data_IF_088619715957
#
_entry.id   IF_088619715957
#
_cell.length_a   1.000
_cell.length_b   1.000
_cell.length_c   1.000
_cell.angle_alpha   90.00
_cell.angle_beta   90.00
_cell.angle_gamma   90.00
#
_symmetry.space_group_name_H-M   'P 1'
#
loop_
_entity.id
_entity.type
_entity.pdbx_description
1 polymer ?
#
# COMPACT_ATOMS: atom_id res chain seq x y z
N UNK A 1 38.27 12.14 19.17
CA UNK A 1 37.22 12.66 18.15
C UNK A 1 37.75 11.87 16.70
N UNK A 2 37.17 11.60 15.70
CA UNK A 2 35.53 11.91 15.73
C UNK A 2 34.21 10.40 16.06
N UNK A 3 33.16 10.89 16.47
CA UNK A 3 32.19 10.46 16.12
C UNK A 3 31.60 10.44 14.86
N UNK A 4 31.12 9.16 14.18
CA UNK A 4 31.31 9.39 12.85
C UNK A 4 29.26 9.30 13.03
N UNK A 5 28.67 10.31 13.19
CA UNK A 5 27.52 10.58 13.56
C UNK A 5 26.80 9.78 12.41
N UNK A 6 25.88 8.40 12.67
CA UNK A 6 25.51 7.32 11.42
C UNK A 6 24.54 8.53 11.14
N UNK A 7 24.35 8.84 10.09
CA UNK A 7 23.13 9.30 8.93
C UNK A 7 22.23 8.74 8.73
N UNK A 8 21.15 8.90 10.03
CA UNK A 8 19.97 8.41 10.09
C UNK A 8 19.34 7.96 9.20
N UNK A 9 18.85 6.96 8.36
CA UNK A 9 18.59 7.04 7.15
C UNK A 9 16.94 7.03 7.40
N UNK A 10 16.35 8.48 6.61
CA UNK A 10 14.88 8.55 6.90
C UNK A 10 14.07 8.00 5.37
N UNK A 11 13.31 7.28 5.78
CA UNK A 11 12.67 6.36 5.29
C UNK A 11 11.26 7.00 4.76
N UNK A 12 10.99 7.18 3.37
CA UNK A 12 9.55 7.59 2.84
C UNK A 12 9.18 6.29 2.23
N UNK A 13 7.91 5.69 2.18
CA UNK A 13 7.41 5.13 1.52
C UNK A 13 5.87 5.26 0.62
N UNK A 14 6.32 5.14 -0.98
CA UNK A 14 5.31 5.16 -1.77
C UNK A 14 4.18 3.77 -1.17
N UNK A 15 3.24 3.54 -1.56
CA UNK A 15 2.28 2.57 -1.35
C UNK A 15 1.69 2.93 -2.71
N UNK A 16 1.43 1.73 -4.02
CA UNK A 16 1.48 2.04 -5.58
C UNK A 16 0.29 0.69 -5.89
N UNK A 17 -0.80 1.49 -6.57
CA UNK A 17 -1.70 0.54 -7.05
C UNK A 17 -1.99 0.89 -8.44
N UNK A 18 -3.13 -0.05 -8.83
CA UNK A 18 -3.19 0.63 -10.68
C UNK A 18 -3.59 1.95 -10.85
N UNK A 19 -4.55 2.83 -9.94
CA UNK A 19 -5.49 3.44 -9.78
C UNK A 19 -6.84 2.71 -10.45
N UNK A 20 -7.89 3.47 -11.00
CA UNK A 20 -9.31 3.37 -11.29
C UNK A 20 -9.87 4.52 -11.89
N UNK A 21 -10.37 4.46 -12.69
CA UNK A 21 -11.52 5.33 -13.08
C UNK A 21 -12.60 5.85 -12.16
N UNK A 22 -12.75 4.85 -10.91
CA UNK A 22 -13.75 4.72 -9.98
C UNK A 22 -13.13 5.82 -8.71
N UNK A 23 -13.89 7.08 -8.33
CA UNK A 23 -12.62 7.52 -7.51
C UNK A 23 -13.01 6.70 -5.74
N UNK A 24 -14.03 6.42 -5.55
CA UNK A 24 -13.99 5.49 -4.49
C UNK A 24 -13.13 4.02 -4.71
N UNK A 25 -12.30 3.91 -5.05
CA UNK A 25 -11.32 2.64 -5.50
C UNK A 25 -9.89 3.28 -4.97
N UNK A 26 -9.76 4.65 -5.45
CA UNK A 26 -8.49 5.23 -5.36
C UNK A 26 -8.53 5.79 -4.01
N UNK A 27 -9.60 6.21 -3.46
CA UNK A 27 -10.23 6.81 -1.71
C UNK A 27 -9.55 5.65 -0.78
N UNK A 28 -9.80 4.12 -1.36
CA UNK A 28 -9.34 2.85 -0.55
C UNK A 28 -7.71 2.90 -0.12
N UNK A 29 -7.25 3.44 -1.37
CA UNK A 29 -5.72 3.35 -0.84
C UNK A 29 -5.49 4.54 -0.11
N UNK A 30 -5.78 5.63 0.00
CA UNK A 30 -6.11 6.70 1.22
C UNK A 30 -5.90 5.70 2.13
N UNK A 31 -7.20 5.24 2.36
CA UNK A 31 -7.48 4.67 3.64
C UNK A 31 -6.54 3.39 4.31
N UNK A 32 -5.74 2.52 3.14
CA UNK A 32 -4.38 1.64 3.37
C UNK A 32 -3.23 2.50 3.34
N UNK A 33 -2.84 3.41 2.87
CA UNK A 33 -2.16 4.57 3.82
C UNK A 33 -2.17 4.93 5.20
N UNK A 34 -3.09 4.97 5.78
CA UNK A 34 -3.96 5.93 6.92
C UNK A 34 -3.38 4.75 7.56
N UNK A 35 -4.09 4.03 7.26
CA UNK A 35 -4.15 2.37 8.56
C UNK A 35 -2.89 1.92 8.62
N UNK A 36 -1.74 2.09 7.31
CA UNK A 36 -0.12 1.62 7.53
C UNK A 36 0.20 2.61 8.42
N UNK A 37 -0.30 3.99 8.36
CA UNK A 37 0.84 4.45 9.05
C UNK A 37 0.39 4.52 10.52
N UNK A 38 -0.69 4.55 10.86
CA UNK A 38 -1.08 4.08 12.58
C UNK A 38 -0.28 2.79 13.19
N UNK A 39 -0.75 2.11 12.29
CA UNK A 39 -0.28 -0.05 12.63
C UNK A 39 1.44 0.33 12.65
N UNK A 40 2.09 0.69 12.01
CA UNK A 40 3.60 1.05 11.84
C UNK A 40 3.97 2.08 13.24
N UNK A 41 3.58 2.85 12.54
CA UNK A 41 4.25 4.73 13.65
C UNK A 41 5.29 5.01 12.46
N UNK A 42 4.78 4.94 11.26
CA UNK A 42 5.92 5.51 9.72
C UNK A 42 5.14 6.74 9.50
N UNK A 43 6.02 8.17 9.37
CA UNK A 43 5.28 8.87 9.43
C UNK A 43 5.28 9.40 8.24
N UNK A 44 6.55 9.25 7.05
CA UNK A 44 6.49 9.76 5.50
C UNK A 44 5.84 8.22 4.49
N UNK A 45 4.87 8.61 4.38
CA UNK A 45 3.93 7.10 3.60
C UNK A 45 2.61 8.24 2.64
N UNK A 46 3.07 7.92 1.53
CA UNK A 46 2.55 8.47 0.19
C UNK A 46 1.79 7.28 -0.25
N UNK A 47 0.55 7.62 -1.14
CA UNK A 47 -0.21 7.10 -1.48
C UNK A 47 0.30 7.46 -3.25
N UNK A 48 0.37 6.21 -4.33
CA UNK A 48 0.30 6.54 -6.07
C UNK A 48 -0.26 5.63 -6.67
N UNK A 49 -0.94 6.24 -7.77
CA UNK A 49 -1.22 5.49 -8.64
C UNK A 49 -0.42 5.15 -10.04
N UNK A 50 -0.60 4.24 -10.65
CA UNK A 50 0.39 3.73 -11.81
C UNK A 50 -0.08 4.72 -12.90
N UNK A 51 -1.43 4.45 -13.74
CA UNK A 51 -1.59 4.92 -15.13
C UNK A 51 -3.28 5.58 -14.62
N UNK A 52 -4.02 5.33 -14.02
CA UNK A 52 -5.34 5.34 -14.14
C UNK A 52 -5.96 6.83 -13.41
N UNK A 53 -4.72 7.27 -12.35
CA UNK A 53 -5.33 8.21 -11.46
C UNK A 53 -4.41 9.31 -11.00
N UNK A 54 -4.35 10.35 -10.43
CA UNK A 54 -2.81 10.68 -9.54
C UNK A 54 -3.70 10.41 -7.99
N UNK A 55 -2.22 10.78 -7.09
CA UNK A 55 -0.62 11.01 -7.55
C UNK A 55 -0.05 9.94 -8.43
N UNK A 56 0.37 10.15 -9.33
CA UNK A 56 1.65 9.69 -9.92
C UNK A 56 2.87 8.78 -8.67
N UNK A 57 3.61 7.79 -9.21
CA UNK A 57 4.84 7.46 -8.56
C UNK A 57 5.73 8.40 -8.51
N UNK A 58 5.75 8.99 -8.87
CA UNK A 58 6.81 10.52 -9.57
C UNK A 58 6.59 11.56 -8.36
N UNK A 59 5.02 11.97 -8.87
CA UNK A 59 4.33 13.01 -7.29
C UNK A 59 4.61 12.42 -5.93
N UNK A 60 4.40 11.41 -5.87
CA UNK A 60 4.03 10.50 -4.46
C UNK A 60 5.87 10.60 -4.02
N UNK A 61 6.88 10.22 -4.79
CA UNK A 61 7.98 10.31 -4.38
C UNK A 61 8.93 11.82 -4.23
N UNK A 62 8.63 12.32 -4.78
CA UNK A 62 8.68 13.94 -4.29
C UNK A 62 8.23 14.64 -3.29
N UNK A 63 7.00 13.88 -3.00
CA UNK A 63 6.49 14.18 -1.25
C UNK A 63 6.72 13.38 -0.43
N UNK A 64 7.60 12.26 -0.59
CA UNK A 64 8.74 11.31 0.13
C UNK A 64 9.88 12.49 0.28
N UNK A 65 10.52 13.32 -0.59
CA UNK A 65 12.05 13.49 -0.44
C UNK A 65 11.68 14.70 0.22
N UNK A 66 10.59 15.83 0.01
CA UNK A 66 10.38 16.99 0.57
C UNK A 66 9.76 17.20 1.93
N UNK A 67 9.58 16.12 2.59
CA UNK A 67 9.39 15.33 3.95
C UNK A 67 10.41 14.97 4.44
N UNK A 68 11.94 14.86 3.59
CA UNK A 68 13.38 15.03 4.23
C UNK A 68 13.81 13.48 4.52
N UNK A 69 12.87 12.19 3.54
CA UNK A 69 12.95 10.76 2.68
C UNK A 69 14.73 11.16 1.96
N UNK A 70 15.81 9.93 2.68
CA UNK A 70 16.71 9.90 2.30
C UNK A 70 16.93 8.21 1.69
N UNK A 71 15.83 7.32 1.50
CA UNK A 71 15.68 6.55 1.04
C UNK A 71 13.95 6.34 0.58
N UNK A 72 13.35 5.89 -0.50
CA UNK A 72 12.29 6.13 -0.88
C UNK A 72 12.22 4.44 -1.09
N UNK A 73 11.06 3.97 -0.57
CA UNK A 73 10.80 2.78 -0.74
C UNK A 73 9.45 2.47 -1.42
N UNK A 74 9.19 2.03 -2.45
CA UNK A 74 7.61 1.65 -2.98
C UNK A 74 7.40 0.67 -3.26
N UNK A 75 6.40 0.24 -2.44
CA UNK A 75 5.29 -0.59 -1.93
C UNK A 75 4.29 -1.14 -3.00
N UNK A 76 4.17 -2.14 -3.64
CA UNK A 76 3.27 -2.18 -4.81
C UNK A 76 2.22 -3.21 -3.95
N UNK A 77 0.71 -2.67 -3.75
CA UNK A 77 -0.12 -2.90 -3.49
C UNK A 77 -1.25 -4.08 -4.13
N UNK A 78 -0.09 -5.19 -4.36
CA UNK A 78 -0.97 -6.13 -5.36
C UNK A 78 -0.52 -7.54 -4.64
N UNK A 79 -2.37 -8.65 -5.14
CA UNK A 79 -2.35 -10.09 -4.08
C UNK A 79 -0.92 -10.67 -4.86
N UNK A 80 -0.78 -10.03 -6.21
CA UNK A 80 -0.47 -11.30 -7.11
C UNK A 80 1.35 -10.35 -7.77
N UNK A 81 2.31 -11.59 -7.93
CA UNK A 81 3.13 -10.67 -9.12
C UNK A 81 2.96 -10.67 -10.45
N UNK A 82 3.56 -9.71 -11.17
CA UNK A 82 3.37 -9.73 -12.37
C UNK A 82 3.91 -8.45 -13.17
N UNK A 83 3.90 -8.59 -14.45
CA UNK A 83 4.46 -7.21 -15.28
C UNK A 83 4.62 -5.86 -14.50
N UNK A 84 3.88 -5.32 -14.21
CA UNK A 84 3.32 -4.08 -13.57
C UNK A 84 4.46 -4.17 -12.13
N UNK A 85 4.76 -5.48 -11.37
CA UNK A 85 5.76 -5.47 -10.27
C UNK A 85 7.69 -5.33 -10.84
N UNK A 86 6.90 -6.12 -11.77
CA UNK A 86 8.62 -6.97 -12.61
C UNK A 86 9.39 -5.48 -12.94
N UNK A 87 8.31 -5.04 -14.02
CA UNK A 87 9.29 -3.96 -14.94
C UNK A 87 8.54 -2.55 -15.11
N UNK A 88 7.28 -2.28 -14.65
CA UNK A 88 6.72 -1.00 -14.67
C UNK A 88 6.95 0.08 -13.14
N UNK A 89 6.84 -0.68 -12.30
CA UNK A 89 7.01 0.41 -11.11
C UNK A 89 8.60 0.20 -11.18
N UNK A 90 9.51 -0.63 -11.20
CA UNK A 90 10.56 -0.33 -11.16
C UNK A 90 11.47 0.54 -12.22
N UNK A 91 10.50 0.43 -13.18
CA UNK A 91 11.39 1.89 -14.30
C UNK A 91 10.93 2.74 -13.99
N UNK A 92 9.71 2.91 -13.13
CA UNK A 92 8.69 4.42 -13.04
C UNK A 92 9.40 4.70 -11.23
N UNK A 93 9.76 3.98 -10.56
CA UNK A 93 10.67 4.97 -9.72
C UNK A 93 12.19 5.01 -9.74
N UNK A 94 12.73 4.61 -10.65
CA UNK A 94 14.02 4.98 -11.60
C UNK A 94 13.97 5.94 -11.93
N UNK A 95 13.06 6.42 -12.97
CA UNK A 95 12.49 8.12 -12.83
C UNK A 95 12.36 9.07 -12.37
N UNK A 96 11.48 8.53 -11.44
CA UNK A 96 11.42 9.49 -10.23
C UNK A 96 12.54 9.92 -9.60
N UNK A 97 13.63 8.83 -9.07
CA UNK A 97 14.77 9.27 -8.64
C UNK A 97 15.67 9.79 -8.99
N UNK A 98 15.72 9.67 -10.68
CA UNK A 98 16.65 10.47 -11.57
C UNK A 98 16.37 11.92 -10.94
N UNK A 99 15.78 12.54 -11.10
CA UNK A 99 15.08 13.76 -10.56
C UNK A 99 15.53 14.32 -9.30
N UNK A 100 16.15 13.43 -8.67
CA UNK A 100 16.15 13.68 -6.81
C UNK A 100 17.45 12.83 -6.28
N UNK A 101 18.67 13.92 -6.67
CA UNK A 101 19.58 13.40 -6.66
C UNK A 101 20.37 13.13 -5.12
N UNK A 102 21.12 11.63 -4.83
CA UNK A 102 21.72 11.37 -3.41
C UNK A 102 20.71 10.66 -2.63
N UNK A 103 19.22 10.92 -3.39
CA UNK A 103 18.34 9.65 -2.21
C UNK A 103 18.62 7.80 -3.16
N UNK A 104 18.23 6.98 -2.26
CA UNK A 104 18.27 6.23 -2.80
C UNK A 104 16.98 5.67 -2.70
N UNK A 105 16.73 4.46 -3.81
CA UNK A 105 15.30 3.96 -3.74
C UNK A 105 15.13 2.31 -3.72
N UNK A 106 14.52 1.56 -3.68
CA UNK A 106 13.90 0.26 -3.56
C UNK A 106 12.72 -0.41 -3.72
N UNK A 107 12.18 -0.87 -4.76
CA UNK A 107 10.92 -1.54 -4.72
C UNK A 107 10.59 -3.24 -3.88
N UNK A 108 10.12 -2.87 -3.33
CA UNK A 108 9.74 -4.33 -2.43
C UNK A 108 8.63 -5.56 -3.47
N UNK A 109 9.14 -6.51 -2.89
CA UNK A 109 7.91 -7.42 -3.39
C UNK A 109 6.46 -6.42 -3.02
N UNK A 110 5.42 -7.66 -4.17
CA UNK A 110 4.42 -7.05 -3.79
C UNK A 110 3.45 -7.87 -2.37
N UNK A 111 2.59 -7.72 -1.85
CA UNK A 111 1.48 -8.69 -1.06
C UNK A 111 2.14 -10.17 -1.06
N UNK A 112 1.53 -10.62 -2.43
CA UNK A 112 1.85 -11.77 -3.06
C UNK A 112 1.20 -12.60 -1.81
N UNK A 113 1.42 -14.19 -2.17
CA UNK A 113 1.27 -15.21 -1.01
C UNK A 113 1.93 -14.92 0.31
N UNK A 114 1.43 -14.45 0.99
CA UNK A 114 2.13 -14.48 2.36
C UNK A 114 1.16 -14.71 3.40
N UNK A 115 1.62 -15.55 4.67
CA UNK A 115 1.02 -16.12 5.46
C UNK A 115 -0.33 -15.45 6.14
N UNK A 116 -0.29 -14.04 6.45
CA UNK A 116 -0.87 -13.34 6.83
C UNK A 116 -2.13 -12.89 6.22
N UNK A 117 -2.01 -13.14 4.76
CA UNK A 117 -3.35 -13.58 4.01
C UNK A 117 -3.99 -14.40 4.19
N UNK A 118 -3.34 -15.78 4.20
CA UNK A 118 -4.36 -16.71 4.70
C UNK A 118 -5.10 -16.64 6.26
N UNK A 119 -4.34 -15.82 6.90
CA UNK A 119 -4.56 -15.34 8.31
C UNK A 119 -6.14 -14.64 8.14
N UNK A 120 -5.98 -13.53 7.59
CA UNK A 120 -6.84 -12.30 7.15
C UNK A 120 -8.05 -13.20 6.14
N UNK A 121 -7.84 -14.07 5.52
CA UNK A 121 -9.07 -14.64 4.97
C UNK A 121 -9.87 -15.93 6.05
N UNK A 122 -9.33 -16.25 6.98
CA UNK A 122 -9.74 -17.50 7.93
C UNK A 122 -10.40 -16.11 8.52
N UNK A 123 -10.01 -15.28 9.45
CA UNK A 123 -11.24 -14.01 10.06
C UNK A 123 -12.16 -13.67 9.08
N UNK A 124 -11.95 -13.71 8.09
CA UNK A 124 -12.90 -12.66 7.46
C UNK A 124 -13.91 -13.99 6.42
N UNK A 125 -14.09 -15.57 6.67
CA UNK A 125 -14.34 -16.54 6.63
C UNK A 125 -15.56 -16.75 7.47
N UNK A 126 -14.65 -17.33 8.74
CA UNK A 126 -15.59 -17.30 10.09
C UNK A 126 -16.29 -16.01 10.61
N UNK A 127 -16.02 -14.73 10.46
CA UNK A 127 -17.04 -13.56 10.78
C UNK A 127 -18.08 -13.98 9.71
N UNK A 128 -18.10 -14.17 8.60
CA UNK A 128 -19.31 -14.32 8.06
C UNK A 128 -19.94 -15.54 8.56
N UNK A 129 -19.29 -16.96 8.21
CA UNK A 129 -20.31 -18.02 8.93
C UNK A 129 -20.63 -17.73 10.04
N UNK A 130 -20.45 -16.90 11.57
CA UNK A 130 -21.07 -16.79 12.17
C UNK A 130 -22.00 -16.07 12.34
N UNK A 131 -22.16 -14.68 11.20
CA UNK A 131 -23.00 -13.87 10.83
C UNK A 131 -24.14 -14.67 10.67
N UNK A 132 -24.39 -15.51 9.66
CA UNK A 132 -24.97 -16.21 8.82
C UNK A 132 -25.71 -17.43 9.65
N UNK A 133 -25.13 -17.47 10.98
CA UNK A 133 -25.66 -18.58 12.21
C UNK A 133 -26.04 -18.02 13.01
N UNK A 134 -26.21 -16.63 12.54
CA UNK A 134 -27.03 -15.45 14.41
C UNK A 134 -25.86 -15.26 15.18
N UNK A 135 -24.95 -15.31 15.06
CA UNK A 135 -24.47 -15.65 16.25
C UNK A 135 -22.81 -14.78 16.17
N UNK A 136 -22.87 -13.67 14.99
CA UNK A 136 -21.75 -12.30 14.74
C UNK A 136 -22.71 -11.36 14.13
N UNK A 137 -22.09 -10.03 14.76
CA UNK A 137 -22.18 -8.81 14.05
C UNK A 137 -22.24 -9.12 12.38
N UNK A 138 -22.48 -7.81 11.25
CA UNK A 138 -21.75 -7.65 10.81
C UNK A 138 -20.06 -7.95 10.49
N UNK A 139 -19.60 -8.43 9.47
CA UNK A 139 -17.96 -8.42 9.01
C UNK A 139 -18.00 -6.82 8.76
N UNK A 140 -17.06 -6.44 8.88
CA UNK A 140 -16.66 -5.06 8.76
C UNK A 140 -16.90 -4.58 7.26
N UNK A 141 -16.84 -5.06 6.63
CA UNK A 141 -16.83 -5.01 5.05
C UNK A 141 -18.15 -4.94 4.04
N UNK A 142 -19.54 -5.81 4.98
CA UNK A 142 -20.31 -6.14 4.87
C UNK A 142 -21.39 -5.31 5.31
N UNK A 143 -22.19 -4.37 3.96
CA UNK A 143 -23.40 -3.34 4.35
C UNK A 143 -24.46 -4.32 3.86
N UNK A 144 -25.63 -3.32 4.10
CA UNK A 144 -26.76 -3.73 3.14
C UNK A 144 -27.02 -4.08 2.30
N UNK A 145 -26.24 -4.14 1.51
CA UNK A 145 -26.46 -4.59 0.01
C UNK A 145 -25.67 -5.75 -0.40
N UNK A 146 -24.22 -5.47 0.08
CA UNK A 146 -23.32 -6.22 0.18
C UNK A 146 -23.00 -7.41 1.64
N UNK A 147 -24.33 -8.60 1.59
CA UNK A 147 -24.54 -9.53 2.51
C UNK A 147 -24.13 -11.05 2.68
N UNK A 148 -22.75 -11.08 3.93
CA UNK A 148 -22.59 -12.63 3.93
C UNK A 148 -24.18 -13.13 3.83
N UNK A 149 -24.42 -14.02 3.00
CA UNK A 149 -25.90 -14.99 3.77
C UNK A 149 -25.62 -16.23 2.43
N UNK A 150 -26.14 -17.06 3.10
CA UNK A 150 -26.51 -18.18 2.66
C UNK A 150 -27.41 -18.07 1.66
N UNK A 151 -27.13 -18.33 0.31
CA UNK A 151 -27.95 -18.62 -0.56
C UNK A 151 -28.55 -20.13 -0.99
N UNK A 152 -29.39 -20.97 -1.61
CA UNK A 152 -29.86 -21.48 -1.84
C UNK A 152 -29.23 -22.38 -3.24
#
# INVERSE_FOLDING_TARGET
>A
MQSTSANSETIGIVVVDHGSRRAASNELLLDVVQLFRQTTGREIVEAAHMELAEPSIAAAFARCVDQGATLVVVHPYFLSPGRHWSEDIPRLAAEAAANHPGVRHLVTAPLGLHTKMAEIMAERVEVCLARCRGEAATCGICDEQTRCQLLD
#
